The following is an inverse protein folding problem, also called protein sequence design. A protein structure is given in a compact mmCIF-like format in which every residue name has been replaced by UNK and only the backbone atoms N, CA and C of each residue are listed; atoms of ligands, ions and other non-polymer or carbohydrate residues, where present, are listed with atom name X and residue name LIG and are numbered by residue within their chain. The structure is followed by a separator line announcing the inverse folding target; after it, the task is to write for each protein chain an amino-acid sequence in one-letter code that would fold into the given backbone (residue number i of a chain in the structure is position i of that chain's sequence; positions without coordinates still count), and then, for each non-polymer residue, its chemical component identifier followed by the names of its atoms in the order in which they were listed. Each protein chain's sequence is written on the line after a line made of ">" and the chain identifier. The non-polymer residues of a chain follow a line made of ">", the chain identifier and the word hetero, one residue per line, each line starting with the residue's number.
data_IF_045866030503
#
_entry.id   IF_045866030503
#
_cell.length_a   1.000
_cell.length_b   1.000
_cell.length_c   1.000
_cell.angle_alpha   90.00
_cell.angle_beta   90.00
_cell.angle_gamma   90.00
#
_symmetry.space_group_name_H-M   'P 1'
#
loop_
_entity.id
_entity.type
_entity.pdbx_description
1 polymer ?
#
# COMPACT_ATOMS: atom_id res chain seq x y z
N UNK A 1 8.12 7.62 9.67
CA UNK A 1 8.15 7.38 11.24
C UNK A 1 7.13 8.56 11.66
N UNK A 2 6.08 8.25 12.91
CA UNK A 2 5.07 9.37 13.32
C UNK A 2 5.71 10.36 14.76
N UNK A 3 6.22 11.46 14.35
CA UNK A 3 6.55 12.10 16.08
C UNK A 3 5.79 11.05 17.05
N UNK A 4 4.46 10.91 17.33
CA UNK A 4 3.42 10.46 18.05
C UNK A 4 3.59 8.92 18.24
N UNK A 5 4.29 8.03 17.53
CA UNK A 5 4.75 6.62 17.85
C UNK A 5 5.68 7.11 18.22
N UNK A 6 7.05 7.70 18.39
CA UNK A 6 7.80 7.61 19.85
C UNK A 6 7.75 8.23 20.70
N UNK A 7 7.01 9.17 20.70
CA UNK A 7 6.16 9.62 22.06
C UNK A 7 5.75 8.87 22.75
N UNK A 8 5.15 7.80 22.25
CA UNK A 8 4.16 6.64 23.14
C UNK A 8 5.06 5.62 23.12
N UNK A 9 5.81 5.50 22.43
CA UNK A 9 7.43 4.51 22.73
C UNK A 9 8.16 4.85 23.86
N UNK A 10 8.49 5.77 24.10
CA UNK A 10 9.16 6.29 25.56
C UNK A 10 8.35 6.46 26.26
N UNK A 11 7.04 6.83 26.36
CA UNK A 11 6.13 6.71 27.81
C UNK A 11 5.97 5.26 27.76
N UNK A 12 6.63 4.45 27.25
CA UNK A 12 5.95 3.10 27.93
C UNK A 12 6.97 2.62 29.02
N UNK A 13 7.94 3.08 28.57
CA UNK A 13 9.14 2.92 29.89
C UNK A 13 9.76 1.58 29.97
N UNK A 14 9.62 0.98 28.23
CA UNK A 14 10.95 -0.46 28.54
C UNK A 14 11.08 -0.45 26.75
N UNK A 15 12.05 -1.23 26.88
CA UNK A 15 12.37 -1.71 25.57
C UNK A 15 11.28 -2.83 24.68
N UNK A 16 11.22 -3.38 23.52
CA UNK A 16 10.65 -3.88 23.18
C UNK A 16 11.29 -4.31 21.37
N UNK A 17 10.31 -5.48 20.82
CA UNK A 17 10.51 -6.06 19.70
C UNK A 17 11.46 -5.21 18.53
N UNK A 18 11.04 -4.01 18.50
CA UNK A 18 11.51 -2.99 17.09
C UNK A 18 11.88 -1.91 17.67
N UNK A 19 11.74 -2.20 19.18
CA UNK A 19 12.80 -0.19 19.96
C UNK A 19 13.66 -0.69 20.98
N UNK A 20 14.54 0.18 20.62
CA UNK A 20 15.82 0.20 21.59
C UNK A 20 16.19 1.76 22.15
N UNK A 21 16.41 1.77 23.36
CA UNK A 21 16.76 3.12 23.94
C UNK A 21 18.14 3.22 23.97
N UNK A 22 18.74 4.38 23.75
CA UNK A 22 20.52 4.46 23.65
C UNK A 22 20.37 6.06 24.30
N UNK A 23 21.24 6.35 25.37
CA UNK A 23 21.29 7.32 25.72
C UNK A 23 22.24 8.58 25.16
N UNK A 24 23.20 8.32 24.05
CA UNK A 24 24.31 8.52 23.52
C UNK A 24 24.53 8.08 22.39
N UNK A 25 25.15 8.33 21.10
CA UNK A 25 25.43 8.23 19.92
C UNK A 25 26.47 7.11 19.86
N UNK A 26 26.78 6.02 19.26
CA UNK A 26 27.82 4.95 19.32
C UNK A 26 29.20 5.74 19.23
N UNK A 27 30.19 5.32 20.08
CA UNK A 27 31.64 6.32 19.74
C UNK A 27 32.32 5.62 18.94
N UNK A 28 33.07 5.77 18.35
CA UNK A 28 33.92 5.13 17.64
C UNK A 28 34.56 3.56 17.75
N UNK A 29 34.60 3.46 18.85
CA UNK A 29 34.58 2.17 18.95
C UNK A 29 33.35 1.19 19.37
N UNK A 30 32.95 1.55 19.74
CA UNK A 30 31.21 0.87 19.22
C UNK A 30 30.83 0.68 18.12
N UNK A 31 31.06 0.93 16.98
CA UNK A 31 30.76 0.87 15.46
C UNK A 31 30.37 -0.39 15.82
N UNK A 32 30.69 -2.06 16.03
CA UNK A 32 30.20 -3.51 16.30
C UNK A 32 28.96 -3.03 16.43
N UNK A 33 28.46 -2.53 17.41
CA UNK A 33 27.58 -2.53 18.36
C UNK A 33 26.76 -1.79 17.37
N UNK A 34 26.57 -0.54 17.40
CA UNK A 34 26.01 -0.15 16.02
C UNK A 34 25.85 -1.11 15.14
N UNK A 35 26.40 -1.89 14.22
CA UNK A 35 26.51 -2.41 13.47
C UNK A 35 25.18 -3.78 13.69
N UNK A 36 25.49 -4.21 14.74
CA UNK A 36 24.89 -5.42 15.44
C UNK A 36 23.60 -5.07 15.95
N UNK A 37 23.51 -3.73 16.42
CA UNK A 37 21.59 -3.31 16.91
C UNK A 37 21.05 -2.87 15.07
N UNK A 38 21.47 -2.93 14.18
CA UNK A 38 20.85 -2.36 12.97
C UNK A 38 20.59 -3.42 12.53
N UNK A 39 21.70 -4.60 12.67
CA UNK A 39 21.38 -5.76 12.24
C UNK A 39 20.11 -6.55 12.86
N UNK A 40 20.08 -6.59 13.74
CA UNK A 40 18.92 -7.50 14.87
C UNK A 40 17.59 -6.43 14.46
N UNK A 41 18.06 -5.58 14.27
CA UNK A 41 16.53 -4.17 14.13
C UNK A 41 16.36 -4.57 12.79
N UNK A 42 16.98 -4.84 11.89
CA UNK A 42 16.54 -4.85 10.42
C UNK A 42 15.89 -6.57 10.11
N UNK A 43 16.27 -7.59 11.30
CA UNK A 43 15.76 -8.37 11.43
C UNK A 43 14.88 -8.69 12.45
N UNK A 44 13.95 -7.97 12.91
CA UNK A 44 12.87 -7.64 13.65
C UNK A 44 12.05 -8.90 13.43
N UNK A 45 11.24 -9.57 13.87
CA UNK A 45 10.23 -10.43 14.11
C UNK A 45 9.05 -9.95 13.86
N UNK A 46 8.92 -8.74 14.45
CA UNK A 46 7.27 -7.34 14.14
C UNK A 46 6.98 -7.46 12.36
N UNK A 47 7.86 -7.56 11.77
CA UNK A 47 7.67 -7.20 10.33
C UNK A 47 6.95 -5.65 10.03
N UNK A 48 7.84 -4.79 10.70
CA UNK A 48 7.66 -3.21 10.74
C UNK A 48 8.64 -2.78 10.77
N UNK A 49 9.10 -1.33 10.85
CA UNK A 49 9.84 -0.48 10.98
C UNK A 49 10.36 -0.61 12.20
N UNK A 50 11.75 -0.36 12.44
CA UNK A 50 12.40 -0.46 13.33
C UNK A 50 13.03 0.34 13.72
N UNK A 51 12.96 1.12 15.32
CA UNK A 51 13.79 2.01 15.92
C UNK A 51 14.96 2.09 17.06
N UNK A 52 16.00 2.84 16.54
CA UNK A 52 16.67 2.87 17.49
C UNK A 52 17.13 4.67 17.80
N UNK A 53 16.06 4.95 18.97
CA UNK A 53 15.69 6.36 19.69
C UNK A 53 17.05 6.39 20.64
N UNK A 54 18.21 7.37 20.69
CA UNK A 54 19.21 8.07 20.81
C UNK A 54 18.83 9.21 21.41
N UNK A 55 19.38 9.77 23.04
CA UNK A 55 19.04 10.71 23.61
C UNK A 55 17.94 10.21 24.62
N UNK A 56 17.42 9.37 24.74
CA UNK A 56 17.08 8.50 26.21
C UNK A 56 17.81 7.97 26.60
N UNK A 57 17.54 8.22 28.83
CA UNK A 57 18.63 7.77 29.32
C UNK A 57 17.80 6.84 30.30
N UNK A 58 17.84 5.21 29.96
CA UNK A 58 17.10 4.37 30.44
C UNK A 58 17.46 4.33 32.15
N UNK A 59 18.69 4.67 32.92
CA UNK A 59 18.90 4.39 34.02
C UNK A 59 18.09 5.67 35.18
N UNK A 60 17.77 6.79 34.33
CA UNK A 60 16.92 7.81 34.49
C UNK A 60 16.06 7.88 34.21
N UNK A 61 14.77 6.92 34.28
CA UNK A 61 13.66 7.20 34.11
C UNK A 61 12.63 7.51 32.78
N UNK A 62 14.09 6.76 31.93
CA UNK A 62 13.94 7.16 30.32
C UNK A 62 14.09 9.16 29.75
N UNK A 63 14.45 9.83 30.54
CA UNK A 63 14.77 11.22 30.80
C UNK A 63 15.18 11.38 29.19
N UNK A 64 15.18 12.59 29.08
CA UNK A 64 15.82 13.15 27.57
C UNK A 64 16.84 13.82 27.85
N UNK A 65 17.80 13.23 26.86
CA UNK A 65 19.14 13.43 26.71
C UNK A 65 19.62 14.60 25.07
N UNK A 66 20.10 15.42 25.40
CA UNK A 66 20.01 16.29 24.26
C UNK A 66 21.18 15.53 23.25
N UNK A 67 21.20 15.13 22.25
CA UNK A 67 22.26 14.70 20.95
C UNK A 67 22.70 15.92 20.07
N UNK A 68 22.51 17.11 20.86
CA UNK A 68 22.82 18.50 20.03
C UNK A 68 24.48 18.41 19.66
N UNK A 69 24.90 18.13 21.21
CA UNK A 69 26.51 18.33 21.20
C UNK A 69 26.87 17.02 21.29
N UNK A 70 26.75 16.36 20.75
CA UNK A 70 26.94 14.31 20.73
C UNK A 70 28.00 14.55 19.59
N UNK A 71 29.60 14.27 19.98
CA UNK A 71 30.53 14.27 18.84
C UNK A 71 30.67 13.14 18.23
N UNK A 72 29.93 12.09 18.56
CA UNK A 72 29.72 10.77 17.60
C UNK A 72 28.15 10.76 16.43
N UNK A 73 27.56 11.86 16.48
CA UNK A 73 26.35 11.97 15.80
C UNK A 73 26.47 11.67 14.56
N UNK A 74 25.80 11.19 14.15
CA UNK A 74 25.72 10.87 12.82
C UNK A 74 24.23 11.53 11.70
N UNK A 75 24.01 11.55 10.81
CA UNK A 75 23.05 11.74 9.80
C UNK A 75 22.86 10.33 9.02
N UNK A 76 21.84 10.43 8.17
CA UNK A 76 21.45 9.62 7.15
C UNK A 76 22.58 9.36 6.31
N UNK A 77 23.03 9.67 5.49
CA UNK A 77 24.60 9.81 4.82
C UNK A 77 25.62 9.15 5.53
N UNK A 78 26.48 9.57 6.20
CA UNK A 78 26.97 8.61 7.30
C UNK A 78 26.58 7.22 7.73
N UNK A 79 25.71 7.37 8.41
CA UNK A 79 25.28 5.66 8.29
C UNK A 79 25.08 4.94 7.25
N UNK A 80 24.60 5.33 6.24
CA UNK A 80 24.32 4.88 4.66
C UNK A 80 25.62 4.45 4.37
N UNK A 81 26.78 5.14 4.71
CA UNK A 81 28.50 5.16 3.66
C UNK A 81 28.53 3.86 4.50
N UNK A 82 28.72 3.89 6.15
CA UNK A 82 29.27 2.80 7.00
C UNK A 82 28.21 1.74 6.37
N UNK A 83 26.96 1.33 6.43
CA UNK A 83 26.25 0.03 5.81
C UNK A 83 26.97 -0.12 4.81
N UNK A 84 27.13 0.62 3.68
CA UNK A 84 27.82 0.26 2.74
C UNK A 84 29.00 -0.27 2.52
N UNK A 85 29.70 0.10 3.01
CA UNK A 85 30.84 -0.72 3.11
C UNK A 85 31.09 -2.16 4.02
N UNK A 86 29.91 -2.29 4.17
CA UNK A 86 30.31 -3.92 4.86
C UNK A 86 29.81 -4.83 3.49
N UNK A 87 30.23 -6.15 3.86
CA UNK A 87 30.05 -7.36 2.99
C UNK A 87 28.88 -7.89 3.31
N UNK A 88 27.60 -7.82 3.10
CA UNK A 88 26.45 -8.20 3.28
C UNK A 88 25.97 -9.25 2.31
N UNK A 89 25.44 -10.41 2.65
CA UNK A 89 25.30 -11.70 1.78
C UNK A 89 23.81 -11.28 0.20
N UNK A 90 24.32 -12.05 -0.60
CA UNK A 90 23.67 -11.00 -1.98
C UNK A 90 23.47 -9.93 -2.28
N UNK A 91 24.40 -9.17 -1.40
CA UNK A 91 24.67 -7.70 -1.70
C UNK A 91 23.52 -6.54 -1.61
N UNK A 92 22.66 -7.37 -0.47
CA UNK A 92 21.08 -6.90 -0.23
C UNK A 92 21.73 -6.17 1.13
N UNK A 93 21.41 -5.11 1.54
CA UNK A 93 21.63 -4.49 2.84
C UNK A 93 20.72 -3.76 3.45
N UNK A 94 20.07 -3.57 5.18
CA UNK A 94 18.87 -3.09 5.58
C UNK A 94 19.34 -1.49 5.36
N UNK A 95 17.90 -0.86 5.03
CA UNK A 95 17.76 0.99 4.55
C UNK A 95 17.47 1.56 5.67
N UNK A 96 18.05 2.13 6.45
CA UNK A 96 18.60 2.97 7.58
C UNK A 96 18.34 4.64 7.26
N UNK A 97 17.38 5.40 7.91
CA UNK A 97 17.09 6.77 7.64
C UNK A 97 17.95 7.32 9.59
N UNK A 98 18.31 8.44 9.14
CA UNK A 98 18.39 9.59 10.70
C UNK A 98 17.17 10.40 10.75
N UNK A 99 16.68 10.13 11.48
CA UNK A 99 15.34 11.57 11.81
C UNK A 99 15.22 12.25 13.03
N UNK A 100 15.19 13.58 13.11
CA UNK A 100 15.52 14.13 14.36
C UNK A 100 14.56 14.93 14.52
N UNK A 101 14.28 14.82 16.45
CA UNK A 101 13.02 14.99 16.61
C UNK A 101 13.32 15.79 18.30
N UNK A 102 12.33 17.12 18.02
CA UNK A 102 12.12 17.93 19.27
C UNK A 102 11.10 17.50 20.34
N UNK A 103 11.48 17.82 21.38
CA UNK A 103 10.82 17.46 22.68
C UNK A 103 11.11 18.35 24.06
N UNK A 104 10.37 19.10 24.39
CA UNK A 104 10.58 19.72 25.04
C UNK A 104 12.01 20.90 25.05
N UNK A 105 12.65 21.25 24.01
CA UNK A 105 13.14 21.70 23.49
C UNK A 105 14.58 20.68 23.50
N UNK A 106 14.44 19.96 24.22
CA UNK A 106 15.59 18.74 23.73
C UNK A 106 15.53 18.20 22.65
N UNK A 107 16.60 18.18 21.89
CA UNK A 107 16.89 17.02 20.25
C UNK A 107 17.46 15.65 20.82
N UNK A 108 16.55 14.55 20.35
CA UNK A 108 16.89 13.55 20.10
C UNK A 108 16.75 13.00 18.81
N UNK A 109 17.89 11.59 18.44
CA UNK A 109 17.78 11.28 17.10
C UNK A 109 17.21 9.90 17.36
N UNK A 110 16.54 9.60 15.77
CA UNK A 110 16.22 8.29 15.90
C UNK A 110 16.88 7.42 14.42
N UNK A 111 17.70 6.80 15.01
CA UNK A 111 17.40 5.81 13.80
C UNK A 111 16.33 4.70 13.26
N UNK A 112 16.00 5.04 12.00
CA UNK A 112 14.84 4.72 11.56
C UNK A 112 15.47 3.15 10.56
N UNK A 113 15.16 2.16 11.41
CA UNK A 113 15.46 0.76 10.00
C UNK A 113 14.24 0.16 9.11
N UNK A 114 13.73 0.37 8.29
CA UNK A 114 12.98 0.32 7.30
C UNK A 114 12.52 -1.23 6.96
N UNK A 115 11.47 -1.33 7.30
CA UNK A 115 11.24 -3.03 7.13
C UNK A 115 11.40 -3.48 5.50
N UNK A 116 11.89 -4.14 5.08
CA UNK A 116 12.52 -4.83 4.05
C UNK A 116 11.76 -6.43 3.85
N UNK A 117 11.30 -7.21 2.76
CA UNK A 117 11.16 -8.18 2.58
C UNK A 117 12.65 -9.23 2.41
N UNK A 118 13.55 -8.69 1.93
CA UNK A 118 14.86 -9.27 2.12
C UNK A 118 15.33 -9.67 2.63
N UNK A 119 14.78 -9.73 4.06
CA UNK A 119 15.62 -10.41 5.35
C UNK A 119 15.70 -11.73 4.76
N UNK A 120 16.33 -12.74 5.41
CA UNK A 120 17.46 -11.96 6.29
C UNK A 120 18.66 -11.50 6.32
N UNK A 121 19.00 -10.30 6.48
CA UNK A 121 20.43 -9.73 6.71
C UNK A 121 21.32 -10.20 7.61
N UNK A 122 22.77 -10.25 7.15
CA UNK A 122 23.85 -11.21 7.94
C UNK A 122 25.18 -10.97 7.03
N UNK A 123 26.17 -10.78 7.48
CA UNK A 123 27.63 -10.27 7.00
C UNK A 123 28.20 -11.63 6.64
N UNK A 124 28.66 -11.61 5.10
CA UNK A 124 29.80 -12.44 4.74
C UNK A 124 31.14 -12.76 5.37
N UNK A 125 31.49 -11.34 5.96
CA UNK A 125 33.07 -11.19 6.56
C UNK A 125 32.73 -10.43 7.84
N UNK A 126 33.51 -11.10 8.46
CA UNK A 126 33.43 -10.75 10.34
C UNK A 126 33.98 -9.23 10.40
N UNK A 127 32.91 -8.44 10.60
CA UNK A 127 33.38 -6.81 11.33
C UNK A 127 33.33 -6.98 12.60
N UNK A 128 34.68 -6.26 12.81
CA UNK A 128 34.99 -6.67 14.53
C UNK A 128 34.90 -7.89 15.40
N UNK A 129 33.45 -7.14 16.15
CA UNK A 129 32.89 -8.66 17.25
C UNK A 129 31.79 -9.33 16.01
N UNK A 130 31.27 -8.71 15.34
CA UNK A 130 30.13 -8.86 14.53
C UNK A 130 30.39 -10.24 13.56
N UNK A 131 30.31 -10.98 14.13
CA UNK A 131 30.65 -12.67 13.32
C UNK A 131 29.83 -12.97 11.60
N UNK A 132 30.63 -13.45 10.90
CA UNK A 132 29.98 -13.83 9.39
C UNK A 132 29.10 -14.84 9.26
N UNK A 133 27.97 -15.13 8.64
CA UNK A 133 26.82 -15.75 8.57
C UNK A 133 26.25 -16.49 9.63
N UNK A 134 26.01 -15.50 10.94
CA UNK A 134 25.41 -15.28 12.14
C UNK A 134 24.04 -14.52 11.20
N UNK A 135 22.78 -14.93 11.59
CA UNK A 135 21.84 -14.40 11.45
C UNK A 135 21.76 -14.03 12.97
N UNK A 136 21.50 -12.41 13.04
CA UNK A 136 20.98 -12.36 14.37
C UNK A 136 19.43 -11.36 14.33
N UNK A 137 18.62 -11.70 15.45
CA UNK A 137 17.19 -10.94 15.41
C UNK A 137 17.28 -10.33 16.51
N UNK A 138 16.23 -9.71 17.09
CA UNK A 138 15.83 -8.75 18.46
C UNK A 138 14.47 -9.88 18.74
N UNK A 139 14.24 -9.72 19.64
CA UNK A 139 13.44 -10.84 20.10
C UNK A 139 12.69 -10.15 21.37
N UNK A 140 12.12 -9.41 21.71
CA UNK A 140 11.28 -8.18 22.95
C UNK A 140 12.70 -7.54 22.90
N UNK A 141 13.00 -7.46 24.60
CA UNK A 141 14.51 -6.55 24.67
C UNK A 141 15.54 -6.94 24.28
N UNK A 142 15.86 -8.28 23.74
CA UNK A 142 16.88 -9.06 23.57
C UNK A 142 17.39 -9.29 22.53
N UNK A 143 18.58 -8.58 22.12
CA UNK A 143 19.54 -8.88 20.57
C UNK A 143 19.91 -10.34 20.48
N UNK A 144 20.08 -11.01 19.48
CA UNK A 144 21.31 -12.02 19.63
C UNK A 144 22.51 -11.95 19.83
N UNK A 145 23.19 -12.39 20.64
CA UNK A 145 24.66 -12.28 20.85
C UNK A 145 25.30 -12.84 19.92
N UNK A 146 26.74 -11.59 19.64
CA UNK A 146 27.16 -11.96 18.69
C UNK A 146 27.83 -12.73 17.72
N UNK A 147 28.09 -13.74 18.94
CA UNK A 147 29.16 -14.66 18.90
C UNK A 147 28.28 -16.05 18.43
N UNK A 148 26.86 -15.79 18.79
CA UNK A 148 25.83 -17.04 18.11
C UNK A 148 24.72 -16.20 16.60
N UNK A 149 24.02 -17.63 16.21
CA UNK A 149 23.26 -17.24 15.58
C UNK A 149 21.78 -17.10 16.01
N UNK A 150 20.83 -16.78 15.73
CA UNK A 150 19.27 -17.03 16.50
C UNK A 150 19.04 -18.10 16.03
N UNK A 151 17.97 -18.86 17.38
CA UNK A 151 16.78 -19.72 17.08
C UNK A 151 16.42 -20.20 15.57
N UNK A 152 16.41 -21.54 14.86
CA UNK A 152 15.66 -21.72 14.30
C UNK A 152 14.70 -21.64 13.40
N UNK A 153 13.83 -21.21 14.30
CA UNK A 153 12.38 -20.65 13.98
C UNK A 153 12.37 -19.40 13.60
N UNK A 154 13.37 -18.18 14.49
CA UNK A 154 13.25 -17.12 14.10
C UNK A 154 14.09 -16.80 12.83
N UNK A 155 15.05 -17.68 12.19
CA UNK A 155 15.60 -17.70 10.99
C UNK A 155 14.85 -18.49 9.82
N UNK A 156 13.47 -18.98 10.61
CA UNK A 156 12.48 -19.62 9.59
C UNK A 156 11.49 -18.61 9.17
N UNK A 157 11.14 -18.25 10.14
CA UNK A 157 10.59 -16.91 10.24
C UNK A 157 10.41 -15.61 9.17
N UNK A 158 12.45 -15.16 9.24
CA UNK A 158 12.69 -13.96 8.16
C UNK A 158 12.80 -14.98 6.63
N UNK A 159 12.96 -16.23 6.47
CA UNK A 159 12.80 -16.79 5.48
C UNK A 159 11.49 -16.91 4.46
N UNK A 160 10.17 -16.89 5.58
CA UNK A 160 9.15 -17.03 5.47
C UNK A 160 8.24 -15.64 4.96
N UNK A 161 9.00 -14.72 5.70
CA UNK A 161 8.95 -13.23 5.21
C UNK A 161 9.42 -13.26 4.31
N UNK A 162 10.68 -13.49 3.73
CA UNK A 162 11.14 -13.59 1.87
C UNK A 162 10.79 -13.95 1.17
N UNK A 163 10.07 -14.91 1.45
CA UNK A 163 8.99 -15.93 0.41
C UNK A 163 7.72 -15.36 0.55
N UNK A 164 7.33 -13.97 1.23
CA UNK A 164 5.65 -13.70 1.21
C UNK A 164 4.90 -14.71 2.08
N UNK A 165 5.24 -15.14 2.52
CA UNK A 165 4.62 -16.58 3.77
C UNK A 165 3.98 -16.14 5.08
N UNK A 166 4.18 -14.89 5.40
CA UNK A 166 3.87 -14.30 6.62
C UNK A 166 2.80 -13.22 6.54
N UNK A 167 2.41 -13.35 4.69
CA UNK A 167 1.31 -12.48 4.76
C UNK A 167 -0.05 -13.18 4.62
N UNK A 168 -0.99 -12.81 5.07
CA UNK A 168 -2.26 -12.98 5.19
C UNK A 168 -3.10 -14.02 3.40
N UNK A 169 -3.47 -14.46 3.33
CA UNK A 169 -4.03 -14.86 1.83
C UNK A 169 -4.84 -14.22 0.97
N UNK A 170 -5.08 -13.22 1.56
CA UNK A 170 -5.74 -11.80 0.55
C UNK A 170 -5.03 -11.28 0.02
N UNK A 171 -3.38 -10.54 1.10
CA UNK A 171 -2.48 -9.85 0.03
C UNK A 171 -1.61 -10.55 0.20
N UNK A 172 -1.42 -12.02 -0.45
CA UNK A 172 -0.92 -12.69 -1.17
C UNK A 172 -1.85 -12.83 -2.50
N UNK A 173 -2.59 -13.13 -2.64
CA UNK A 173 -3.28 -13.06 -3.90
C UNK A 173 -3.55 -11.97 -4.31
N UNK A 174 -3.84 -10.70 -3.97
CA UNK A 174 -3.51 -9.54 -4.12
C UNK A 174 -1.98 -8.73 -5.10
N UNK A 175 -1.28 -9.29 -4.39
CA UNK A 175 0.24 -9.54 -5.16
C UNK A 175 0.78 -10.24 -6.48
N UNK A 176 -0.26 -11.32 -6.23
CA UNK A 176 0.06 -12.46 -7.56
C UNK A 176 -1.06 -12.05 -8.67
N UNK A 177 -1.98 -11.17 -8.41
CA UNK A 177 -2.79 -10.55 -9.24
C UNK A 177 -2.22 -9.21 -10.21
N UNK A 178 -1.22 -8.84 -9.78
CA UNK A 178 -0.34 -8.38 -9.92
C UNK A 178 0.55 -8.70 -11.64
N UNK A 179 0.28 -10.18 -11.89
CA UNK A 179 1.25 -10.40 -12.56
C UNK A 179 -0.12 -11.69 -13.36
N UNK A 180 -0.57 -11.08 -13.91
CA UNK A 180 -1.90 -11.81 -14.76
C UNK A 180 -1.67 -12.60 -15.89
N UNK A 181 0.34 -12.67 -16.37
CA UNK A 181 0.76 -13.62 -17.09
C UNK A 181 0.89 -14.77 -16.64
N UNK A 182 0.93 -15.17 -15.24
CA UNK A 182 1.29 -15.88 -14.01
C UNK A 182 -0.20 -16.74 -13.91
N UNK A 183 -1.53 -16.62 -14.33
CA UNK A 183 -2.68 -17.07 -14.17
C UNK A 183 -3.11 -18.11 -15.29
N UNK A 184 -3.47 -18.93 -15.03
CA UNK A 184 -3.87 -20.33 -15.99
C UNK A 184 -5.17 -20.17 -15.33
N UNK A 185 -6.14 -20.39 -16.78
CA UNK A 185 -7.30 -21.39 -16.72
C UNK A 185 -7.73 -22.12 -16.83
N UNK A 186 -8.83 -22.61 -15.51
CA UNK A 186 -9.30 -23.91 -15.01
C UNK A 186 -9.53 -24.63 -16.73
N UNK A 187 -9.44 -25.82 -16.96
CA UNK A 187 -10.02 -27.20 -17.79
C UNK A 187 -11.04 -27.22 -17.76
N UNK A 188 -12.44 -26.38 -17.09
CA UNK A 188 -13.53 -27.11 -16.61
C UNK A 188 -14.36 -25.95 -17.56
N UNK A 189 -15.26 -26.50 -18.79
CA UNK A 189 -16.09 -25.29 -19.24
C UNK A 189 -17.27 -24.95 -18.71
N UNK A 190 -17.47 -24.08 -17.89
CA UNK A 190 -18.37 -23.61 -17.62
C UNK A 190 -18.75 -22.77 -16.13
N UNK A 191 -17.48 -22.35 -15.74
CA UNK A 191 -17.60 -21.59 -14.84
C UNK A 191 -15.88 -20.73 -15.45
N UNK A 192 -15.66 -19.80 -15.72
CA UNK A 192 -14.44 -19.22 -15.56
C UNK A 192 -13.70 -18.72 -14.46
N UNK A 193 -12.89 -19.81 -14.41
CA UNK A 193 -11.47 -20.25 -13.22
C UNK A 193 -10.79 -20.36 -13.26
N UNK A 194 -9.80 -19.03 -12.61
CA UNK A 194 -7.97 -19.07 -13.19
C UNK A 194 -7.82 -19.40 -11.32
N UNK A 195 -6.45 -20.30 -11.79
CA UNK A 195 -5.45 -20.04 -10.99
C UNK A 195 -4.11 -19.73 -10.85
N UNK A 196 -3.56 -19.92 -9.92
CA UNK A 196 -1.90 -19.02 -9.66
C UNK A 196 -1.82 -19.96 -10.21
N UNK A 197 -0.21 -20.25 -11.57
CA UNK A 197 0.30 -21.60 -12.10
C UNK A 197 1.48 -22.00 -11.04
N UNK A 198 1.96 -21.02 -10.11
CA UNK A 198 2.59 -21.81 -9.21
C UNK A 198 2.66 -21.88 -7.99
N UNK A 199 1.01 -21.66 -7.30
CA UNK A 199 0.11 -21.57 -6.00
C UNK A 199 -1.42 -22.15 -6.67
N UNK A 200 -1.78 -22.92 -7.45
CA UNK A 200 -2.70 -23.37 -7.65
C UNK A 200 -3.93 -23.57 -6.62
N UNK A 201 -3.60 -23.24 -5.30
CA UNK A 201 -4.72 -22.79 -4.44
C UNK A 201 -4.78 -21.50 -4.13
N UNK A 202 -4.78 -20.52 -4.73
CA UNK A 202 -5.43 -19.86 -4.85
C UNK A 202 -6.07 -19.37 -6.21
N UNK A 203 -7.40 -18.99 -6.38
CA UNK A 203 -8.04 -19.27 -7.31
C UNK A 203 -8.62 -18.17 -7.73
N UNK A 204 -9.51 -17.57 -8.52
CA UNK A 204 -10.41 -16.45 -9.24
C UNK A 204 -11.42 -17.06 -9.89
N UNK A 205 -12.50 -16.96 -9.49
CA UNK A 205 -13.89 -17.62 -9.90
C UNK A 205 -14.69 -16.46 -10.18
N UNK A 206 -15.34 -15.74 -11.61
CA UNK A 206 -16.28 -15.00 -11.83
C UNK A 206 -17.70 -15.94 -11.80
N UNK A 207 -18.41 -15.23 -11.23
CA UNK A 207 -20.09 -16.04 -11.37
C UNK A 207 -21.09 -15.07 -11.98
N UNK A 208 -21.38 -15.31 -12.80
CA UNK A 208 -22.74 -14.05 -13.54
C UNK A 208 -23.78 -14.19 -12.76
N UNK A 209 -24.24 -12.69 -12.30
CA UNK A 209 -25.58 -12.60 -11.24
C UNK A 209 -26.48 -11.51 -11.90
N UNK A 210 -27.54 -12.72 -12.36
CA UNK A 210 -28.50 -12.74 -13.03
C UNK A 210 -29.92 -11.91 -12.80
N UNK A 211 -29.69 -11.41 -11.08
CA UNK A 211 -30.45 -11.01 -10.02
C UNK A 211 -29.62 -8.78 -10.39
N UNK A 212 -28.73 -8.60 -11.17
CA UNK A 212 -28.60 -7.26 -11.15
C UNK A 212 -28.45 -6.85 -12.89
N UNK A 213 -29.24 -5.88 -12.62
CA UNK A 213 -29.44 -4.89 -13.92
C UNK A 213 -29.23 -3.82 -13.83
N UNK A 214 -28.57 -2.92 -13.23
CA UNK A 214 -28.83 -1.73 -12.40
C UNK A 214 -27.82 -1.35 -14.08
N UNK A 215 -28.09 -0.16 -14.57
CA UNK A 215 -27.90 0.95 -15.29
C UNK A 215 -26.80 2.06 -14.68
N UNK A 216 -25.29 1.98 -14.57
CA UNK A 216 -24.60 2.86 -14.31
C UNK A 216 -24.34 4.07 -14.92
N UNK A 217 -24.08 5.75 -14.90
CA UNK A 217 -23.77 6.28 -15.46
C UNK A 217 -22.43 6.20 -17.10
N UNK A 218 -21.24 5.10 -16.33
CA UNK A 218 -20.49 5.00 -17.15
C UNK A 218 -20.41 4.27 -18.35
N UNK A 219 -21.90 3.14 -18.21
CA UNK A 219 -22.44 2.69 -19.32
C UNK A 219 -22.39 3.28 -19.94
N UNK A 220 -23.49 4.54 -20.20
CA UNK A 220 -23.62 4.93 -21.87
C UNK A 220 -22.28 5.90 -22.34
N UNK A 221 -21.25 5.49 -21.53
CA UNK A 221 -19.74 6.20 -22.35
C UNK A 221 -19.34 4.71 -23.57
N UNK A 222 -20.27 3.76 -23.22
CA UNK A 222 -20.05 2.58 -23.85
C UNK A 222 -20.59 2.50 -25.32
N UNK A 223 -20.34 1.46 -26.45
CA UNK A 223 -21.11 1.52 -27.69
C UNK A 223 -22.25 0.45 -27.34
N UNK A 224 -22.27 -0.83 -26.60
CA UNK A 224 -23.41 -1.57 -26.32
C UNK A 224 -23.35 -1.13 -24.36
N UNK A 225 -24.32 -0.39 -24.29
CA UNK A 225 -25.05 -0.06 -22.85
C UNK A 225 -25.40 -0.96 -21.90
N UNK A 226 -25.75 -2.41 -22.13
CA UNK A 226 -26.17 -3.40 -22.04
C UNK A 226 -25.41 -3.90 -20.69
N UNK A 227 -25.14 -3.76 -19.29
CA UNK A 227 -24.50 -4.50 -18.85
C UNK A 227 -24.93 -5.52 -18.07
N UNK A 228 -23.59 -6.27 -17.94
CA UNK A 228 -24.04 -7.47 -17.35
C UNK A 228 -22.95 -7.57 -16.26
N UNK A 229 -23.96 -8.27 -14.93
CA UNK A 229 -23.08 -8.18 -13.86
C UNK A 229 -22.26 -9.28 -13.12
N UNK A 230 -21.60 -9.45 -12.57
CA UNK A 230 -20.57 -10.61 -12.10
C UNK A 230 -20.10 -10.61 -10.96
N UNK A 231 -19.81 -11.81 -10.17
CA UNK A 231 -19.44 -11.92 -8.46
C UNK A 231 -17.95 -12.54 -8.40
N UNK A 232 -16.70 -11.08 -9.19
CA UNK A 232 -15.29 -12.07 -8.95
C UNK A 232 -15.34 -12.40 -7.70
N UNK A 233 -15.08 -13.50 -7.20
CA UNK A 233 -14.48 -14.60 -5.96
C UNK A 233 -13.36 -14.71 -5.68
N UNK A 234 -12.65 -14.37 -5.30
CA UNK A 234 -11.17 -15.19 -5.01
C UNK A 234 -10.97 -15.85 -3.76
N UNK A 235 -10.43 -17.07 -3.96
CA UNK A 235 -9.88 -17.89 -2.80
C UNK A 235 -8.58 -18.38 -2.42
N UNK A 236 -8.94 -18.96 -1.43
CA UNK A 236 -7.75 -19.72 -1.24
C UNK A 236 -8.05 -21.55 -0.46
N UNK A 237 -7.83 -22.36 -1.15
CA UNK A 237 -8.34 -23.16 -1.41
C UNK A 237 -9.77 -23.41 -1.70
N UNK A 238 -10.44 -23.41 -0.30
CA UNK A 238 -11.83 -23.48 -0.33
C UNK A 238 -12.71 -22.41 0.17
N UNK A 239 -11.71 -21.73 0.82
CA UNK A 239 -11.75 -20.28 1.64
C UNK A 239 -12.22 -18.64 0.57
N UNK A 240 -12.96 -18.41 0.46
CA UNK A 240 -13.57 -17.11 0.27
C UNK A 240 -13.05 -16.35 0.89
N UNK A 241 -11.83 -15.44 0.16
CA UNK A 241 -11.49 -14.54 1.41
C UNK A 241 -12.03 -13.27 0.69
N UNK A 242 -12.53 -12.81 -0.27
CA UNK A 242 -13.19 -11.52 -0.85
C UNK A 242 -14.52 -12.07 -2.12
N UNK A 243 -14.89 -11.08 -2.10
CA UNK A 243 -16.37 -11.58 -3.38
C UNK A 243 -16.34 -9.79 -3.59
N UNK A 244 -15.91 -9.69 -4.87
CA UNK A 244 -15.93 -7.87 -5.44
C UNK A 244 -17.80 -8.72 -6.66
N UNK A 245 -17.65 -6.68 -6.46
CA UNK A 245 -18.82 -7.03 -7.97
C UNK A 245 -18.23 -6.87 -9.14
N UNK A 246 -18.33 -7.49 -10.12
CA UNK A 246 -17.60 -7.37 -11.36
C UNK A 246 -18.70 -6.65 -12.55
N UNK A 247 -18.04 -6.74 -13.74
CA UNK A 247 -19.06 -5.75 -14.18
C UNK A 247 -18.54 -6.35 -16.08
N UNK A 248 -18.91 -6.69 -17.13
CA UNK A 248 -19.30 -7.01 -18.09
C UNK A 248 -19.85 -5.99 -19.00
N UNK A 249 -18.67 -4.66 -20.01
CA UNK A 249 -19.42 -3.63 -20.16
C UNK A 249 -19.17 -3.76 -21.96
N UNK A 250 -20.00 -2.98 -22.70
CA UNK A 250 -19.57 -2.89 -24.05
C UNK A 250 -20.05 -4.02 -24.77
N UNK A 251 -20.80 -5.24 -24.06
CA UNK A 251 -21.13 -6.04 -24.94
C UNK A 251 -20.58 -7.31 -24.50
N UNK A 252 -19.54 -7.46 -23.75
CA UNK A 252 -18.49 -8.46 -23.23
C UNK A 252 -17.22 -7.81 -23.67
N UNK A 253 -17.04 -6.84 -24.60
CA UNK A 253 -15.13 -6.43 -24.82
C UNK A 253 -14.32 -6.32 -23.55
N UNK A 254 -14.87 -5.82 -22.39
CA UNK A 254 -14.04 -5.73 -21.65
C UNK A 254 -15.30 -5.68 -20.20
N UNK A 255 -13.85 -6.67 -19.05
CA UNK A 255 -14.39 -6.97 -18.05
C UNK A 255 -13.47 -6.51 -16.98
N UNK A 256 -14.07 -6.17 -15.66
CA UNK A 256 -13.45 -5.41 -14.77
C UNK A 256 -14.03 -5.45 -12.97
N UNK A 257 -13.34 -4.86 -12.23
CA UNK A 257 -14.30 -4.94 -10.72
C UNK A 257 -15.74 -3.70 -11.27
N UNK A 258 -16.25 -3.62 -10.45
CA UNK A 258 -17.24 -2.23 -10.23
C UNK A 258 -16.38 -1.83 -9.40
N UNK A 259 -16.22 -0.30 -9.89
CA UNK A 259 -15.69 0.56 -8.97
C UNK A 259 -16.51 1.44 -7.70
N UNK A 260 -16.35 1.81 -6.36
CA UNK A 260 -16.32 2.74 -5.09
C UNK A 260 -17.05 3.84 -5.46
N UNK A 261 -18.52 3.24 -4.89
CA UNK A 261 -19.20 4.82 -4.88
C UNK A 261 -18.69 5.22 -3.48
N UNK A 262 -18.64 7.13 -3.98
CA UNK A 262 -18.69 8.12 -2.55
C UNK A 262 -18.95 9.33 -2.91
N UNK A 263 -19.59 10.20 -2.14
CA UNK A 263 -19.87 11.57 -2.51
C UNK A 263 -19.43 12.76 -1.62
N UNK A 264 -19.72 13.91 -2.10
CA UNK A 264 -19.46 15.29 -1.30
C UNK A 264 -20.96 15.58 -1.24
N UNK A 265 -21.71 16.29 -0.09
CA UNK A 265 -22.47 17.04 0.32
C UNK A 265 -21.76 18.30 0.39
N UNK A 266 -22.56 19.42 -0.40
CA UNK A 266 -22.16 20.82 -0.40
C UNK A 266 -23.07 21.63 0.28
N UNK A 267 -24.17 21.28 0.72
CA UNK A 267 -25.49 21.40 1.82
C UNK A 267 -25.03 21.40 3.15
N UNK A 268 -25.98 21.70 3.68
CA UNK A 268 -25.79 21.20 5.16
C UNK A 268 -26.69 19.80 5.54
N UNK A 269 -27.19 19.20 4.43
CA UNK A 269 -28.04 18.00 4.22
C UNK A 269 -27.19 16.58 4.24
N UNK A 270 -27.60 15.79 5.12
CA UNK A 270 -26.25 14.49 5.07
C UNK A 270 -26.65 13.70 3.66
N UNK A 271 -27.20 14.51 2.45
CA UNK A 271 -27.10 13.82 0.85
C UNK A 271 -26.01 13.65 0.06
N UNK A 272 -25.49 13.19 -0.70
CA UNK A 272 -24.57 13.53 -1.30
C UNK A 272 -25.07 14.44 -2.66
N UNK A 273 -24.26 15.52 -2.82
CA UNK A 273 -25.33 16.38 -3.78
C UNK A 273 -24.61 16.25 -5.39
N UNK A 274 -23.19 15.38 -5.09
CA UNK A 274 -22.46 15.44 -6.16
C UNK A 274 -21.88 14.11 -5.63
N UNK A 275 -22.28 12.99 -6.57
CA UNK A 275 -21.87 11.34 -6.18
C UNK A 275 -20.64 10.86 -7.60
N UNK A 276 -19.92 10.38 -7.17
CA UNK A 276 -18.76 9.77 -7.90
C UNK A 276 -18.16 8.69 -7.98
N UNK A 277 -17.69 7.78 -8.95
CA UNK A 277 -17.06 6.35 -8.95
C UNK A 277 -15.44 6.43 -9.04
N UNK A 278 -15.25 5.75 -8.09
CA UNK A 278 -13.65 6.05 -7.82
C UNK A 278 -12.94 4.40 -7.62
N UNK A 279 -11.34 4.66 -7.78
CA UNK A 279 -10.76 3.27 -7.29
C UNK A 279 -9.39 4.34 -6.78
N UNK A 280 -8.75 3.82 -5.67
CA UNK A 280 -7.60 3.74 -4.60
C UNK A 280 -6.67 2.60 -5.28
N UNK A 281 -5.12 3.33 -5.59
CA UNK A 281 -4.52 2.62 -6.08
C UNK A 281 -4.23 1.57 -5.16
N UNK A 282 -3.61 0.09 -5.39
CA UNK A 282 -3.50 -0.94 -4.46
C UNK A 282 -4.63 -1.25 -3.55
N UNK A 283 -5.91 -0.44 -3.64
CA UNK A 283 -6.70 -1.49 -3.30
C UNK A 283 -7.12 -2.61 -4.18
N UNK A 284 -8.21 -3.70 -3.26
CA UNK A 284 -8.32 -5.01 -4.02
C UNK A 284 -9.53 -5.15 -5.38
N UNK A 285 -10.47 -3.49 -5.37
CA UNK A 285 -11.13 -3.48 -6.55
C UNK A 285 -9.71 -2.78 -7.69
N UNK A 286 -9.34 -2.34 -7.49
CA UNK A 286 -8.06 -1.62 -8.61
C UNK A 286 -7.19 -2.82 -8.88
N UNK A 287 -6.45 -3.40 -7.99
CA UNK A 287 -5.45 -4.52 -8.01
C UNK A 287 -6.44 -5.55 -9.40
N UNK A 288 -8.15 -5.80 -9.03
CA UNK A 288 -8.62 -6.76 -9.86
C UNK A 288 -9.01 -6.56 -11.07
N UNK A 289 -9.56 -4.67 -11.26
CA UNK A 289 -9.96 -4.37 -12.70
C UNK A 289 -8.11 -4.33 -13.49
N UNK A 290 -7.00 -3.76 -13.08
CA UNK A 290 -5.98 -3.97 -13.82
C UNK A 290 -5.67 -5.25 -14.26
N UNK A 291 -5.93 -6.67 -13.35
CA UNK A 291 -5.46 -8.09 -13.49
C UNK A 291 -6.36 -8.35 -15.04
N UNK A 292 -7.76 -7.63 -15.37
CA UNK A 292 -8.55 -7.99 -16.32
C UNK A 292 -7.99 -7.47 -17.55
N UNK A 293 -7.53 -6.46 -17.44
CA UNK A 293 -6.98 -5.58 -18.46
C UNK A 293 -5.53 -6.13 -19.16
N UNK A 294 -5.86 -6.45 -20.74
CA UNK A 294 -5.51 -6.67 -21.85
C UNK A 294 -5.00 -6.05 -22.37
N UNK A 295 -4.45 -4.92 -22.64
CA UNK A 295 -4.04 -3.66 -24.00
C UNK A 295 -3.79 -4.60 -24.73
N UNK A 296 -4.93 -4.53 -25.89
CA UNK A 296 -4.45 -5.39 -27.29
C UNK A 296 -4.58 -4.18 -28.42
N UNK A 297 -4.82 -2.87 -27.89
CA UNK A 297 -5.07 -1.82 -29.09
C UNK A 297 -6.16 -1.80 -30.04
N UNK A 298 -7.16 -2.64 -29.67
CA UNK A 298 -8.41 -3.01 -30.40
C UNK A 298 -9.62 -2.35 -29.50
N UNK A 299 -10.54 -3.37 -29.42
CA UNK A 299 -12.12 -3.23 -28.99
C UNK A 299 -12.23 -3.19 -26.87
N UNK A 300 -10.95 -3.73 -26.38
CA UNK A 300 -11.23 -3.60 -25.34
C UNK A 300 -10.76 -2.44 -24.91
N UNK A 301 -9.47 -2.04 -25.83
CA UNK A 301 -9.07 -0.86 -25.28
C UNK A 301 -9.61 0.58 -25.07
N UNK A 302 -10.49 0.35 -26.20
CA UNK A 302 -11.54 1.44 -26.40
C UNK A 302 -12.42 1.44 -25.17
N UNK A 303 -13.46 0.07 -24.67
CA UNK A 303 -14.05 0.50 -23.76
C UNK A 303 -13.80 0.07 -22.41
N UNK A 304 -12.39 0.05 -22.16
CA UNK A 304 -11.43 0.53 -20.98
C UNK A 304 -11.40 1.72 -21.20
N UNK A 305 -11.27 2.76 -21.76
CA UNK A 305 -10.52 3.85 -21.95
C UNK A 305 -11.57 4.72 -21.69
N UNK A 306 -12.87 4.27 -22.40
CA UNK A 306 -14.26 5.26 -21.87
C UNK A 306 -14.95 5.01 -20.81
N UNK A 307 -14.69 3.99 -20.10
CA UNK A 307 -14.84 3.46 -18.62
C UNK A 307 -13.95 4.96 -17.32
N UNK A 308 -13.01 4.46 -17.87
CA UNK A 308 -11.87 5.25 -17.11
C UNK A 308 -12.02 6.79 -17.25
N UNK A 309 -12.69 7.38 -18.54
CA UNK A 309 -13.26 8.37 -18.26
C UNK A 309 -14.35 9.00 -17.23
N UNK A 310 -15.05 7.81 -17.40
CA UNK A 310 -15.84 8.02 -16.07
C UNK A 310 -15.43 7.77 -14.78
N UNK A 311 -14.54 7.23 -14.42
CA UNK A 311 -13.79 6.49 -13.03
C UNK A 311 -12.66 7.34 -12.15
N UNK A 312 -13.13 8.21 -11.57
CA UNK A 312 -11.62 8.53 -10.69
C UNK A 312 -10.46 7.67 -10.07
N UNK A 313 -9.00 8.20 -10.18
CA UNK A 313 -8.14 7.02 -9.89
C UNK A 313 -7.09 8.06 -8.53
N UNK A 314 -7.32 7.57 -7.31
CA UNK A 314 -6.80 8.50 -5.91
C UNK A 314 -5.29 7.43 -6.31
N UNK A 315 -4.57 8.28 -5.60
CA UNK A 315 -3.02 7.14 -5.08
C UNK A 315 -3.37 7.04 -3.56
N UNK A 316 -4.23 7.35 -3.18
CA UNK A 316 -4.65 7.56 -1.14
C UNK A 316 -5.93 8.10 -0.81
N UNK A 317 -6.21 7.15 0.16
CA UNK A 317 -7.52 7.90 0.45
C UNK A 317 -7.22 9.16 1.17
N UNK A 318 -6.19 9.54 1.72
CA UNK A 318 -5.92 10.92 1.88
C UNK A 318 -5.51 11.83 0.81
N UNK A 319 -5.42 11.70 -0.06
CA UNK A 319 -5.16 12.33 -1.30
C UNK A 319 -7.15 12.26 -1.90
N UNK A 320 -8.21 11.16 -1.69
CA UNK A 320 -9.39 11.49 -2.25
C UNK A 320 -9.84 11.76 -1.09
N UNK A 321 -9.45 12.21 0.58
CA UNK A 321 -10.20 13.09 1.06
C UNK A 321 -9.92 14.52 1.61
N UNK A 322 -8.21 15.07 0.47
CA UNK A 322 -8.38 16.28 -0.09
C UNK A 322 -8.82 16.91 -0.89
N UNK A 323 -8.87 15.69 -1.70
CA UNK A 323 -9.73 16.33 -2.93
C UNK A 323 -11.66 16.34 -2.85
N UNK A 324 -12.00 15.69 -1.96
CA UNK A 324 -13.54 16.38 -1.59
C UNK A 324 -13.87 17.27 -0.80
N UNK A 325 -12.77 17.63 0.08
CA UNK A 325 -12.31 19.24 0.52
C UNK A 325 -12.46 20.24 -0.50
N UNK A 326 -11.79 20.29 -1.34
CA UNK A 326 -11.32 20.70 -2.53
C UNK A 326 -12.44 21.18 -3.26
N UNK A 327 -13.32 20.14 -3.46
CA UNK A 327 -14.82 19.95 -4.41
C UNK A 327 -15.45 20.90 -3.46
N UNK A 328 -15.74 21.00 -1.88
CA UNK A 328 -16.42 21.61 -1.55
C UNK A 328 -16.04 23.11 -1.44
N UNK A 329 -14.76 23.84 -1.65
CA UNK A 329 -14.46 24.79 -2.37
C UNK A 329 -14.77 25.20 -3.63
N UNK A 330 -14.56 24.04 -4.57
CA UNK A 330 -14.33 24.95 -5.58
C UNK A 330 -15.20 24.56 -6.92
N UNK A 331 -16.44 23.75 -6.09
CA UNK A 331 -17.05 23.04 -7.31
C UNK A 331 -18.95 24.39 -7.90
N UNK A 332 -18.80 25.50 -7.26
CA UNK A 332 -19.60 26.74 -7.25
C UNK A 332 -18.67 27.14 -8.82
N UNK A 333 -17.41 26.66 -9.08
CA UNK A 333 -16.70 26.98 -10.50
C UNK A 333 -16.99 26.19 -11.01
N UNK A 334 -17.71 24.93 -11.39
CA UNK A 334 -17.50 23.75 -12.30
C UNK A 334 -18.11 24.14 -13.72
N UNK A 335 -18.54 25.51 -13.92
CA UNK A 335 -18.92 26.30 -15.26
C UNK A 335 -17.61 25.99 -16.08
N UNK A 336 -16.24 26.41 -14.61
CA UNK A 336 -14.68 26.75 -15.87
C UNK A 336 -14.85 25.18 -16.20
N UNK A 337 -14.88 24.41 -16.12
CA UNK A 337 -14.85 22.75 -16.01
C UNK A 337 -15.44 22.15 -17.79
N UNK A 338 -16.48 22.90 -18.33
CA UNK A 338 -17.65 22.35 -19.14
C UNK A 338 -17.30 22.58 -20.07
N UNK A 339 -16.18 22.79 -20.70
CA UNK A 339 -15.50 23.18 -21.85
C UNK A 339 -15.02 22.08 -22.27
N UNK A 340 -15.60 21.63 -24.01
CA UNK A 340 -15.33 20.69 -24.55
C UNK A 340 -15.71 19.02 -23.89
N UNK A 341 -16.52 19.33 -23.07
CA UNK A 341 -16.92 17.91 -22.78
C UNK A 341 -17.94 17.56 -23.64
N UNK A 342 -17.91 16.04 -24.32
CA UNK A 342 -18.93 15.53 -25.47
C UNK A 342 -20.25 14.65 -24.60
N UNK A 343 -20.93 14.46 -24.77
CA UNK A 343 -22.30 13.66 -23.93
C UNK A 343 -22.30 12.81 -25.06
N UNK A 344 -22.49 11.46 -24.11
CA UNK A 344 -23.01 10.62 -25.09
C UNK A 344 -24.51 10.55 -25.42
N UNK A 345 -25.05 9.54 -26.47
CA UNK A 345 -26.17 9.30 -26.53
C UNK A 345 -27.06 8.65 -25.44
N UNK A 346 -27.74 8.99 -24.32
CA UNK A 346 -28.51 8.42 -23.25
C UNK A 346 -30.13 7.85 -23.76
N UNK A 347 -29.95 6.18 -24.06
CA UNK A 347 -30.74 5.76 -24.18
C UNK A 347 -31.91 6.00 -23.27
N UNK A 348 -32.96 5.71 -23.43
CA UNK A 348 -34.33 6.23 -22.41
C UNK A 348 -34.61 4.18 -21.74
N UNK A 349 -34.32 4.30 -20.44
CA UNK A 349 -34.31 3.05 -19.89
C UNK A 349 -35.47 3.16 -19.44
N UNK A 350 -36.13 2.21 -19.02
CA UNK A 350 -37.55 1.76 -18.22
C UNK A 350 -37.16 1.75 -16.72
N UNK A 351 -37.68 3.02 -15.89
CA UNK A 351 -37.40 2.92 -14.42
C UNK A 351 -36.21 3.89 -13.75
N UNK A 352 -35.87 4.12 -14.90
CA UNK A 352 -34.32 5.39 -14.42
C UNK A 352 -34.91 6.54 -15.18
N UNK A 353 -34.05 7.11 -14.38
CA UNK A 353 -34.33 9.17 -14.29
C UNK A 353 -32.96 9.72 -15.29
N UNK A 354 -33.32 9.44 -16.76
CA UNK A 354 -32.63 9.65 -17.49
C UNK A 354 -31.80 11.16 -17.50
N UNK A 355 -32.34 11.84 -16.46
CA UNK A 355 -31.80 13.17 -16.66
C UNK A 355 -30.73 13.38 -15.25
N UNK A 356 -31.22 12.65 -14.59
CA UNK A 356 -30.13 11.95 -13.10
C UNK A 356 -28.94 11.86 -13.89
N UNK A 357 -29.22 10.97 -14.59
CA UNK A 357 -27.94 9.81 -14.74
C UNK A 357 -26.85 10.85 -15.70
N UNK A 358 -27.61 11.17 -16.66
CA UNK A 358 -26.73 12.26 -17.58
C UNK A 358 -26.21 13.42 -16.72
N UNK A 359 -26.60 13.95 -15.68
CA UNK A 359 -26.35 14.74 -14.97
C UNK A 359 -25.05 14.27 -13.77
N UNK A 360 -24.67 12.94 -13.35
CA UNK A 360 -23.84 11.99 -12.84
C UNK A 360 -22.64 11.87 -13.77
N UNK A 361 -23.20 11.70 -15.13
CA UNK A 361 -21.96 11.50 -16.12
C UNK A 361 -21.56 12.96 -16.36
N UNK A 362 -21.88 13.95 -16.39
CA UNK A 362 -21.15 15.20 -16.71
C UNK A 362 -20.37 15.83 -15.75
N UNK A 363 -20.81 15.55 -14.24
CA UNK A 363 -20.24 15.99 -13.12
C UNK A 363 -19.06 14.48 -12.98
N UNK A 364 -19.25 13.72 -13.12
CA UNK A 364 -17.54 12.78 -13.76
C UNK A 364 -16.72 13.44 -14.66
N UNK A 365 -17.83 13.93 -15.70
CA UNK A 365 -16.17 14.69 -16.67
C UNK A 365 -15.52 15.85 -16.16
N UNK A 366 -16.55 16.59 -15.86
CA UNK A 366 -16.14 17.47 -14.52
C UNK A 366 -14.98 17.27 -13.54
N UNK A 367 -15.04 15.99 -12.78
CA UNK A 367 -14.30 16.14 -11.59
C UNK A 367 -12.79 15.32 -11.78
N UNK A 368 -12.86 14.91 -13.34
CA UNK A 368 -11.40 14.19 -13.77
C UNK A 368 -10.68 15.54 -14.22
N UNK A 369 -11.14 16.92 -14.73
CA UNK A 369 -10.99 18.19 -15.14
C UNK A 369 -10.29 18.20 -13.66
N UNK A 370 -11.09 18.46 -12.59
CA UNK A 370 -10.93 19.23 -11.41
C UNK A 370 -10.10 18.25 -10.51
N UNK A 371 -9.78 17.08 -10.78
CA UNK A 371 -8.65 16.45 -10.16
C UNK A 371 -7.12 16.73 -10.54
N UNK A 372 -7.12 16.88 -11.92
CA UNK A 372 -6.24 17.25 -12.76
C UNK A 372 -5.45 18.24 -11.85
N UNK A 373 -6.29 19.42 -12.04
CA UNK A 373 -5.92 21.08 -11.20
C UNK A 373 -5.84 20.83 -10.01
N UNK A 374 -6.56 20.15 -9.02
CA UNK A 374 -6.28 19.60 -7.88
C UNK A 374 -4.66 18.86 -7.58
N UNK A 375 -4.49 18.35 -8.82
CA UNK A 375 -2.74 17.70 -8.53
C UNK A 375 -2.10 19.06 -8.83
N UNK A 376 -2.13 19.97 -9.65
CA UNK A 376 -1.10 20.57 -10.46
C UNK A 376 -0.69 21.69 -9.13
N UNK A 377 -1.62 21.99 -7.95
CA UNK A 377 -1.54 23.11 -7.03
C UNK A 377 -0.66 22.61 -5.69
N UNK A 378 -0.55 20.88 -5.58
CA UNK A 378 0.45 20.36 -4.65
C UNK A 378 1.88 20.44 -5.00
#
# INVERSE_FOLDING_TARGET
>A
MNKSEIKDLILLKQEGSYWDFKREWYSQDKKANLLHDIICMANNLSNRDAYIIIGVDEENDYSFSSVKTDPNRRNTQQLVDFIREKHFAGGVRPIVSVESLVFDEIEIDVIVVHNCATTPFYLTENFQSVMSNNIYTRVMDSNTPKNKSADLSHIEILWKKRFGLLSPPLERIMIYMKRADLWDSSPSSYEEKMYYRFSPEFTIETVMDDSKNGYQYYVFNQTDIRPRWYDINLYYHQTMLASLEGLSLDGGRYFTSSPRTDGVSLTQYHCWDVVFKYYIKNSIEYIVHEFYYHPDSDDETIAHDRFMECVLVFETDCEKANFKEYLKHNWENKQNYTDNIRIPYFEEIEGYDMDVIKEEYLNSQILQKMLVDFRNIR
#
